data_IF_818474595300
#
_entry.id   IF_818474595300
#
_cell.length_a   1.000
_cell.length_b   1.000
_cell.length_c   1.000
_cell.angle_alpha   90.00
_cell.angle_beta   90.00
_cell.angle_gamma   90.00
#
_symmetry.space_group_name_H-M   'P 1'
#
loop_
_entity.id
_entity.type
_entity.pdbx_description
1 polymer ?
#
# COMPACT_ATOMS: atom_id res chain seq x y z
N UNK A 1 -13.60 -7.37 -23.39
CA UNK A 1 -13.81 -7.06 -21.89
C UNK A 1 -12.03 -6.90 -21.02
N UNK A 2 -12.36 -6.00 -20.64
CA UNK A 2 -10.67 -5.66 -20.14
C UNK A 2 -11.21 -5.75 -18.51
N UNK A 3 -9.89 -6.98 -17.97
CA UNK A 3 -9.78 -7.23 -16.84
C UNK A 3 -9.06 -6.87 -15.96
N UNK A 4 -9.21 -5.87 -14.98
CA UNK A 4 -8.98 -4.90 -14.05
C UNK A 4 -8.07 -6.00 -13.42
N UNK A 5 -6.48 -5.75 -13.33
CA UNK A 5 -5.86 -6.44 -12.26
C UNK A 5 -5.51 -6.14 -11.28
N UNK A 6 -5.73 -4.76 -11.11
CA UNK A 6 -5.74 -3.92 -9.63
C UNK A 6 -6.61 -4.19 -8.85
N UNK A 7 -6.22 -4.67 -7.86
CA UNK A 7 -7.60 -4.59 -6.62
C UNK A 7 -7.25 -3.14 -5.74
N UNK A 8 -8.34 -2.59 -6.00
CA UNK A 8 -8.87 -0.95 -5.24
C UNK A 8 -9.76 -1.43 -3.88
N UNK A 9 -10.63 -2.80 -3.98
CA UNK A 9 -11.42 -3.07 -2.80
C UNK A 9 -10.57 -3.19 -1.59
N UNK A 10 -11.05 -2.63 -0.26
CA UNK A 10 -10.45 -3.26 0.97
C UNK A 10 -9.85 -4.73 0.60
N UNK A 11 -8.62 -4.99 1.25
CA UNK A 11 -8.10 -6.20 0.92
C UNK A 11 -6.80 -6.91 2.19
N UNK A 12 -7.02 -5.92 3.50
CA UNK A 12 -5.99 -5.99 3.99
C UNK A 12 -6.05 -7.53 5.19
N UNK A 13 -5.26 -8.28 5.27
CA UNK A 13 -5.73 -9.44 5.97
C UNK A 13 -4.51 -10.21 6.74
N UNK A 14 -4.56 -11.05 7.84
CA UNK A 14 -3.57 -11.36 8.42
C UNK A 14 -3.77 -13.17 8.48
N UNK A 15 -3.37 -13.83 7.58
CA UNK A 15 -3.75 -15.38 8.14
C UNK A 15 -3.67 -15.59 9.05
N UNK A 16 -5.04 -15.93 9.88
CA UNK A 16 -5.18 -16.94 11.22
C UNK A 16 -5.55 -16.05 12.05
N UNK A 17 -5.60 -14.44 11.58
CA UNK A 17 -6.08 -13.42 12.65
C UNK A 17 -7.52 -13.31 12.22
N UNK A 18 -8.53 -13.10 13.34
CA UNK A 18 -9.93 -12.91 13.32
C UNK A 18 -10.06 -11.45 13.57
N UNK A 19 -10.34 -10.38 12.51
CA UNK A 19 -10.58 -9.44 12.99
C UNK A 19 -12.18 -8.88 12.82
N UNK A 20 -12.38 -8.52 14.21
CA UNK A 20 -14.15 -8.04 14.41
C UNK A 20 -14.49 -6.93 13.59
N UNK A 21 -13.80 -6.28 12.90
CA UNK A 21 -14.30 -4.90 11.83
C UNK A 21 -13.25 -5.38 10.55
N UNK A 22 -13.71 -5.60 9.63
CA UNK A 22 -12.96 -5.18 8.00
C UNK A 22 -11.96 -4.03 8.17
N UNK A 23 -12.35 -2.74 9.01
CA UNK A 23 -11.36 -1.74 8.80
C UNK A 23 -10.35 -1.82 9.83
N UNK A 24 -9.48 -2.93 11.06
CA UNK A 24 -8.91 -2.89 12.12
C UNK A 24 -7.76 -3.31 11.27
N UNK A 25 -7.55 -3.75 10.59
CA UNK A 25 -5.74 -3.90 9.52
C UNK A 25 -5.65 -3.33 8.66
N UNK A 26 -6.29 -2.69 7.81
CA UNK A 26 -5.72 -1.57 7.30
C UNK A 26 -5.55 -0.05 8.07
N UNK A 27 -6.11 0.15 9.23
CA UNK A 27 -5.85 0.76 10.69
C UNK A 27 -4.51 0.85 11.21
N UNK A 28 -3.96 -0.93 11.74
CA UNK A 28 -2.76 -1.16 12.26
C UNK A 28 -1.79 -1.17 11.57
N UNK A 29 -1.95 -1.35 9.81
CA UNK A 29 -1.02 -0.64 8.80
C UNK A 29 -0.64 0.58 9.11
N UNK A 30 -1.73 1.17 9.04
CA UNK A 30 -1.45 2.55 9.13
C UNK A 30 -1.36 2.98 9.89
N UNK A 31 -1.43 2.58 11.44
CA UNK A 31 -0.79 3.22 12.22
C UNK A 31 0.81 2.63 12.56
N UNK A 32 1.27 1.47 12.07
CA UNK A 32 2.65 1.02 11.91
C UNK A 32 3.15 2.09 10.40
N UNK A 33 2.75 2.74 9.75
CA UNK A 33 3.34 3.28 8.87
C UNK A 33 3.77 4.55 9.73
N UNK A 34 2.79 5.44 9.81
CA UNK A 34 3.01 7.12 10.79
C UNK A 34 4.24 6.66 11.53
N UNK A 35 4.01 5.41 12.56
CA UNK A 35 5.36 5.18 12.99
C UNK A 35 6.62 4.83 12.69
N UNK A 36 6.77 4.29 11.30
CA UNK A 36 7.66 4.73 10.44
C UNK A 36 8.26 5.58 10.62
N UNK A 37 7.56 7.26 10.05
CA UNK A 37 8.26 8.43 9.60
C UNK A 37 8.19 8.97 11.28
N UNK A 38 7.97 8.48 12.07
CA UNK A 38 8.16 9.51 13.66
C UNK A 38 9.69 9.45 13.63
N UNK A 39 9.79 10.99 13.77
CA UNK A 39 11.68 11.57 14.21
C UNK A 39 11.87 11.71 12.99
N UNK A 40 11.77 11.22 11.36
CA UNK A 40 12.25 11.80 10.42
C UNK A 40 11.86 12.74 9.73
N UNK A 41 12.61 13.79 9.25
CA UNK A 41 12.89 14.79 8.00
C UNK A 41 12.01 14.86 7.08
N UNK A 42 11.54 15.19 6.51
CA UNK A 42 10.52 15.43 5.43
C UNK A 42 11.42 14.63 4.40
N UNK A 43 12.62 15.43 4.04
CA UNK A 43 13.51 14.25 2.91
C UNK A 43 13.45 12.94 2.83
N UNK A 44 13.76 12.31 4.25
CA UNK A 44 14.04 10.97 5.04
C UNK A 44 12.46 10.27 4.85
N UNK A 45 11.67 10.90 5.33
CA UNK A 45 10.13 10.58 5.07
C UNK A 45 9.88 10.12 3.52
N UNK A 46 10.30 10.93 2.72
CA UNK A 46 10.04 10.77 1.54
C UNK A 46 11.18 9.57 0.99
N UNK A 47 12.17 9.29 1.45
CA UNK A 47 13.06 8.70 1.15
C UNK A 47 12.54 6.89 1.47
N UNK A 48 11.89 6.93 2.76
CA UNK A 48 11.16 5.69 3.47
C UNK A 48 10.02 5.36 2.51
N UNK A 49 9.36 6.54 2.00
CA UNK A 49 8.00 6.00 1.13
C UNK A 49 8.39 5.52 -0.23
N UNK A 50 9.93 6.36 -0.82
CA UNK A 50 10.56 5.55 -1.96
C UNK A 50 11.03 3.91 -2.36
N UNK A 51 11.69 4.19 -1.18
CA UNK A 51 12.10 2.71 -0.85
C UNK A 51 10.82 1.28 -0.24
N UNK A 52 9.57 1.93 0.30
CA UNK A 52 8.64 1.30 0.40
C UNK A 52 8.03 0.71 -0.10
N UNK A 53 7.75 1.97 -1.40
CA UNK A 53 7.40 1.37 -2.89
C UNK A 53 8.01 0.29 -3.40
N UNK A 54 8.84 1.05 -3.83
CA UNK A 54 10.08 -0.29 -4.54
C UNK A 54 10.08 -1.83 -4.08
N UNK A 55 9.95 -1.80 -2.81
CA UNK A 55 9.71 -3.36 -1.92
C UNK A 55 8.45 -3.86 -2.32
N UNK A 56 6.94 -3.11 -2.39
CA UNK A 56 6.05 -3.70 -2.80
C UNK A 56 5.60 -3.89 -3.59
N UNK A 57 6.31 -2.44 -5.16
CA UNK A 57 6.34 -3.27 -6.61
C UNK A 57 7.10 -4.66 -6.38
N UNK A 58 8.42 -4.89 -6.29
CA UNK A 58 9.15 -5.96 -6.07
C UNK A 58 8.34 -7.57 -5.44
N UNK A 59 7.53 -7.08 -4.61
CA UNK A 59 6.76 -8.07 -3.96
C UNK A 59 5.55 -8.44 -4.72
N UNK A 60 4.62 -7.73 -5.39
CA UNK A 60 3.80 -7.40 -5.96
C UNK A 60 4.17 -8.45 -7.58
N UNK A 61 5.01 -7.87 -7.95
CA UNK A 61 5.81 -8.33 -9.23
C UNK A 61 5.47 -8.30 -10.64
N UNK A 62 4.67 -8.46 -10.76
CA UNK A 62 3.32 -8.18 -11.97
C UNK A 62 3.36 -6.99 -12.62
N UNK A 63 4.27 -6.16 -13.51
CA UNK A 63 3.84 -5.04 -13.79
C UNK A 63 3.00 -4.36 -14.82
N UNK A 64 1.58 -5.40 -15.09
CA UNK A 64 0.46 -4.81 -15.22
C UNK A 64 0.07 -4.17 -13.93
N UNK A 65 0.08 -4.85 -13.13
CA UNK A 65 -0.62 -4.62 -12.06
C UNK A 65 -0.07 -2.76 -11.47
N UNK A 66 1.40 -3.32 -11.67
CA UNK A 66 2.07 -1.92 -11.16
C UNK A 66 1.39 -0.71 -12.11
N UNK A 67 1.15 -1.08 -13.32
CA UNK A 67 0.69 0.00 -14.46
C UNK A 67 -0.52 0.22 -14.70
N UNK A 68 -0.87 -0.08 -13.76
CA UNK A 68 -2.75 0.18 -13.46
C UNK A 68 -2.69 0.72 -12.02
N UNK A 69 -1.85 0.42 -11.33
CA UNK A 69 -1.73 1.12 -10.18
C UNK A 69 -1.37 2.39 -10.01
N UNK A 70 -0.54 2.85 -11.06
CA UNK A 70 0.30 4.25 -11.33
C UNK A 70 -0.47 5.12 -11.95
N UNK A 71 -1.97 4.39 -13.23
CA UNK A 71 -2.69 5.39 -13.48
C UNK A 71 -3.93 5.25 -12.52
N UNK A 72 -4.28 4.61 -12.02
CA UNK A 72 -5.15 4.73 -10.54
C UNK A 72 -4.68 6.17 -9.64
N UNK A 73 -3.21 6.15 -9.10
CA UNK A 73 -3.05 7.24 -8.29
C UNK A 73 -3.15 8.57 -9.74
N UNK A 74 -2.87 8.90 -10.40
CA UNK A 74 -2.62 9.80 -11.07
C UNK A 74 -4.21 10.55 -11.37
N UNK A 75 -5.32 9.33 -11.31
CA UNK A 75 -6.51 9.63 -11.59
C UNK A 75 -6.86 10.68 -9.96
N UNK A 76 -6.56 10.14 -9.11
CA UNK A 76 -7.12 10.78 -7.61
C UNK A 76 -6.04 12.37 -7.28
N UNK A 77 -5.10 12.95 -8.26
CA UNK A 77 -4.66 13.56 -8.30
C UNK A 77 -5.40 15.08 -8.73
#
# INVERSE_FOLDING_TARGET
MQTTLLNTAPNFNEPGRQFFRDFSPGDEFYEALIDAHNGLSDEQSEALNARLVLLLANHIGDLRVLREALQAAKATV
#
